data_IF_448352865911
#
_entry.id   IF_448352865911
#
_cell.length_a   1.000
_cell.length_b   1.000
_cell.length_c   1.000
_cell.angle_alpha   90.00
_cell.angle_beta   90.00
_cell.angle_gamma   90.00
#
_symmetry.space_group_name_H-M   'P 1'
#
loop_
_entity.id
_entity.type
_entity.pdbx_description
1 polymer ?
#
# COMPACT_ATOMS: atom_id res chain seq x y z
N UNK A 1 4.61 34.01 12.51
CA UNK A 1 5.40 32.51 11.89
C UNK A 1 4.50 31.41 11.12
N UNK A 2 4.44 31.01 10.04
CA UNK A 2 3.36 29.97 9.60
C UNK A 2 3.99 28.76 9.90
N UNK A 3 3.10 28.24 11.01
CA UNK A 3 3.28 26.51 11.55
C UNK A 3 2.69 25.93 10.18
N UNK A 4 4.00 25.52 9.63
CA UNK A 4 3.30 24.26 8.71
C UNK A 4 2.80 22.71 8.94
N UNK A 5 1.41 22.86 9.05
CA UNK A 5 1.26 21.82 9.83
C UNK A 5 1.06 20.23 9.03
N UNK A 6 1.70 19.54 9.31
CA UNK A 6 2.31 18.06 8.58
C UNK A 6 0.82 17.53 8.13
N UNK A 7 0.79 17.52 6.94
CA UNK A 7 -0.96 17.17 5.84
C UNK A 7 0.24 15.33 6.01
N UNK A 8 -0.96 14.44 6.32
CA UNK A 8 -0.49 13.16 5.83
C UNK A 8 -0.30 12.61 4.23
N UNK A 9 0.58 11.65 3.59
CA UNK A 9 0.38 11.54 2.32
C UNK A 9 -0.82 10.28 2.52
N UNK A 10 -2.13 10.79 1.27
CA UNK A 10 -2.79 10.31 1.41
C UNK A 10 -2.30 8.78 0.36
N UNK A 11 -2.12 8.12 0.88
CA UNK A 11 -1.80 7.14 0.06
C UNK A 11 -2.68 6.29 -1.10
N UNK A 12 -3.69 6.21 -0.14
CA UNK A 12 -5.04 5.60 -0.63
C UNK A 12 -5.57 6.58 -1.93
N UNK A 13 -4.76 7.51 -2.03
CA UNK A 13 -5.66 8.77 -3.40
C UNK A 13 -5.04 8.17 -4.81
N UNK A 14 -3.99 7.68 -4.34
CA UNK A 14 -2.97 7.19 -5.42
C UNK A 14 -3.33 6.11 -6.20
N UNK A 15 -2.99 6.38 -7.78
CA UNK A 15 -3.48 5.54 -8.46
C UNK A 15 -2.92 4.39 -8.51
N UNK A 16 -1.74 3.51 -8.11
CA UNK A 16 -1.12 2.84 -8.02
C UNK A 16 -2.05 2.41 -7.19
N UNK A 17 -2.53 2.79 -5.70
CA UNK A 17 -3.47 2.06 -4.31
C UNK A 17 -4.85 1.47 -4.63
N UNK A 18 -4.99 2.58 -6.14
CA UNK A 18 -6.22 2.16 -6.74
C UNK A 18 -6.35 1.23 -7.37
N UNK A 19 -5.45 0.85 -8.11
CA UNK A 19 -5.27 -0.07 -9.31
C UNK A 19 -5.11 -1.41 -8.65
N UNK A 20 -3.91 -1.69 -7.47
CA UNK A 20 -3.90 -2.95 -6.66
C UNK A 20 -5.49 -2.74 -5.84
N UNK A 21 -6.29 -2.30 -5.37
CA UNK A 21 -7.18 -2.39 -4.34
C UNK A 21 -8.46 -3.26 -5.63
N UNK A 22 -8.71 -2.64 -6.86
CA UNK A 22 -9.60 -2.54 -7.36
C UNK A 22 -9.08 -4.30 -8.24
N UNK A 23 -7.98 -4.40 -8.40
CA UNK A 23 -7.89 -5.99 -9.28
C UNK A 23 -6.51 -7.02 -8.42
N UNK A 24 -6.51 -6.54 -7.29
CA UNK A 24 -6.04 -7.92 -6.36
C UNK A 24 -5.94 -8.72 -7.18
N UNK A 25 -7.59 -9.24 -6.23
CA UNK A 25 -8.06 -10.68 -6.31
C UNK A 25 -8.09 -11.31 -7.68
N UNK A 26 -8.48 -10.54 -8.82
CA UNK A 26 -8.62 -10.58 -10.17
C UNK A 26 -7.01 -11.08 -10.81
N UNK A 27 -6.10 -10.42 -10.34
CA UNK A 27 -4.23 -10.57 -10.84
C UNK A 27 -3.98 -11.91 -9.87
N UNK A 28 -4.57 -11.87 -8.58
CA UNK A 28 -4.07 -13.61 -7.79
C UNK A 28 -4.43 -15.07 -8.42
N UNK A 29 -6.00 -14.54 -8.76
CA UNK A 29 -6.71 -15.53 -9.19
C UNK A 29 -6.06 -16.07 -10.87
N UNK A 30 -5.92 -15.33 -11.62
CA UNK A 30 -5.30 -15.46 -13.30
C UNK A 30 -3.97 -15.72 -13.12
N UNK A 31 -3.27 -15.12 -12.08
CA UNK A 31 -1.48 -15.74 -11.78
C UNK A 31 -1.93 -17.57 -11.44
N UNK A 32 -2.56 -17.77 -10.19
CA UNK A 32 -2.75 -19.42 -10.21
C UNK A 32 -3.38 -20.20 -11.24
N UNK A 33 -4.40 -19.87 -12.28
CA UNK A 33 -4.51 -20.16 -13.70
C UNK A 33 -3.37 -20.41 -14.41
N UNK A 34 -2.81 -19.75 -14.29
CA UNK A 34 -1.34 -19.69 -15.31
C UNK A 34 -0.38 -20.63 -14.62
N UNK A 35 -0.54 -21.00 -13.30
CA UNK A 35 0.55 -21.73 -12.62
C UNK A 35 0.32 -23.12 -12.14
N UNK A 36 -1.37 -23.59 -12.67
CA UNK A 36 -1.44 -24.50 -12.04
C UNK A 36 -1.66 -24.85 -10.81
N UNK A 37 -2.68 -23.45 -10.26
CA UNK A 37 -2.84 -23.27 -8.85
C UNK A 37 -2.05 -22.76 -7.80
N UNK A 38 -0.52 -22.51 -8.04
CA UNK A 38 1.03 -22.20 -7.42
C UNK A 38 0.84 -21.01 -7.31
N UNK A 39 0.08 -20.21 -8.25
CA UNK A 39 -0.62 -18.57 -8.02
C UNK A 39 1.06 -18.15 -7.75
N UNK A 40 1.24 -16.78 -7.24
CA UNK A 40 2.46 -16.11 -6.93
C UNK A 40 3.56 -16.54 -5.52
N UNK A 41 4.36 -15.94 -5.75
CA UNK A 41 5.38 -16.34 -4.11
C UNK A 41 4.18 -16.04 -3.31
N UNK A 42 4.35 -16.60 -1.63
CA UNK A 42 3.25 -15.83 -0.85
C UNK A 42 3.87 -14.82 -0.12
N UNK A 43 5.12 -14.03 -0.54
CA UNK A 43 5.46 -13.00 -0.17
C UNK A 43 4.78 -11.47 -0.61
N UNK A 44 4.60 -12.14 -2.12
CA UNK A 44 3.91 -10.98 -3.01
C UNK A 44 2.61 -10.98 -2.99
N UNK A 45 1.83 -11.89 -2.65
CA UNK A 45 0.42 -11.57 -2.14
C UNK A 45 0.18 -11.04 -0.50
N UNK A 46 0.91 -11.42 0.15
CA UNK A 46 1.15 -10.38 1.51
C UNK A 46 1.96 -9.44 1.83
N UNK A 47 2.43 -8.45 0.58
CA UNK A 47 3.21 -7.16 0.46
C UNK A 47 1.87 -6.42 -0.15
N UNK A 48 1.15 -6.92 -1.20
CA UNK A 48 0.11 -6.39 -1.50
C UNK A 48 -0.85 -6.24 -0.93
N UNK A 49 -1.52 -7.00 0.33
CA UNK A 49 -2.63 -6.96 0.96
C UNK A 49 -2.01 -6.09 2.05
N UNK A 50 -0.68 -5.54 2.75
CA UNK A 50 0.14 -4.70 3.10
C UNK A 50 -0.15 -3.39 2.81
N UNK A 51 0.07 -3.53 1.16
CA UNK A 51 0.72 -2.22 0.66
C UNK A 51 -0.78 -1.40 1.00
N UNK A 52 -2.23 -1.78 0.88
CA UNK A 52 -3.92 -1.35 0.72
C UNK A 52 -3.55 -1.00 2.26
N UNK A 53 -3.50 -1.18 3.61
CA UNK A 53 -3.75 -0.57 4.86
C UNK A 53 -2.58 0.70 4.75
N UNK A 54 -2.04 0.89 3.51
CA UNK A 54 -1.40 2.18 3.46
C UNK A 54 -2.22 3.34 3.80
N UNK A 55 -1.95 4.18 4.38
CA UNK A 55 -2.89 5.58 4.61
C UNK A 55 -3.97 5.43 5.23
N UNK A 56 -4.33 4.41 5.68
CA UNK A 56 -5.08 4.08 6.95
C UNK A 56 -4.55 4.38 7.84
N UNK A 57 -4.65 5.38 8.92
CA UNK A 57 -4.41 5.46 10.48
C UNK A 57 -4.88 4.20 11.30
N UNK A 58 -5.48 3.69 11.00
CA UNK A 58 -6.02 2.47 12.29
C UNK A 58 -5.50 1.00 11.86
N UNK A 59 -4.22 1.00 11.24
CA UNK A 59 -3.23 0.43 10.69
C UNK A 59 -1.70 0.14 11.07
N UNK A 60 -1.96 1.65 11.71
CA UNK A 60 -0.59 1.90 12.09
C UNK A 60 0.36 2.98 11.28
N UNK A 61 1.00 3.80 11.87
CA UNK A 61 1.85 5.09 10.97
C UNK A 61 3.24 5.30 11.98
N UNK A 62 4.06 5.86 11.34
CA UNK A 62 5.62 6.27 11.73
C UNK A 62 5.47 7.76 10.90
N UNK A 63 5.56 8.57 12.75
CA UNK A 63 6.14 9.99 12.10
C UNK A 63 7.95 10.08 12.38
N UNK A 64 8.70 10.87 10.98
CA UNK A 64 10.04 10.94 11.25
C UNK A 64 9.99 12.29 10.89
N UNK A 65 11.20 13.13 11.93
CA UNK A 65 11.29 14.45 11.58
C UNK A 65 12.85 14.11 11.29
N UNK A 66 13.13 15.11 9.96
CA UNK A 66 14.51 15.54 9.58
C UNK A 66 14.88 16.24 10.67
N UNK A 67 16.38 16.26 11.54
CA UNK A 67 16.76 17.14 12.74
C UNK A 67 17.34 18.08 12.49
N UNK A 68 17.34 18.37 10.68
CA UNK A 68 18.51 19.33 10.05
C UNK A 68 17.20 20.40 9.05
N UNK A 69 16.48 19.55 8.97
CA UNK A 69 15.37 20.22 8.21
C UNK A 69 13.75 20.53 8.58
N UNK A 70 14.27 20.75 10.53
CA UNK A 70 13.08 21.09 10.83
C UNK A 70 13.61 22.57 12.30
#
# INVERSE_FOLDING_TARGET
MAVTTYQPRGAEGTILHRLVRDHLETFLRDAAERTDGAGVPRFVEKEFREFLTCGVLAHGFARVRCGECA
#
